data_IF_340680678086
#
_entry.id   IF_340680678086
#
_cell.length_a   1.000
_cell.length_b   1.000
_cell.length_c   1.000
_cell.angle_alpha   90.00
_cell.angle_beta   90.00
_cell.angle_gamma   90.00
#
_symmetry.space_group_name_H-M   'P 1'
#
loop_
_entity.id
_entity.type
_entity.pdbx_description
1 polymer ?
#
# COMPACT_ATOMS: atom_id res chain seq x y z
N UNK A 1 9.75 1.12 -2.06
CA UNK A 1 8.73 1.14 -1.91
C UNK A 1 8.26 2.80 -0.53
N UNK A 2 8.95 3.18 0.37
CA UNK A 2 8.67 3.64 1.46
C UNK A 2 8.20 5.51 1.50
N UNK A 3 8.19 5.71 0.30
CA UNK A 3 7.05 7.04 -0.83
C UNK A 3 5.84 7.10 -0.10
N UNK A 4 5.04 5.89 -0.22
CA UNK A 4 3.92 5.64 0.05
C UNK A 4 3.49 6.11 1.58
N UNK A 5 4.40 5.40 2.66
CA UNK A 5 4.35 5.56 3.78
C UNK A 5 4.75 6.90 4.43
N UNK A 6 5.54 7.32 3.81
CA UNK A 6 6.41 9.09 4.25
C UNK A 6 4.97 9.41 4.09
N UNK A 7 3.97 9.66 2.83
CA UNK A 7 3.10 10.35 1.94
C UNK A 7 1.91 10.20 3.21
N UNK A 8 1.31 9.31 3.71
CA UNK A 8 0.60 9.04 5.27
C UNK A 8 1.21 9.59 6.38
N UNK A 9 2.29 9.39 6.87
CA UNK A 9 2.99 10.33 7.91
C UNK A 9 2.80 11.42 7.97
N UNK A 10 3.06 12.69 6.63
CA UNK A 10 2.56 13.69 6.63
C UNK A 10 1.57 14.16 6.83
N UNK A 11 0.80 13.31 5.64
CA UNK A 11 -1.08 13.94 6.11
C UNK A 11 -1.53 13.52 7.48
N UNK A 12 -0.99 12.38 8.30
CA UNK A 12 -1.20 12.08 9.90
C UNK A 12 -0.55 13.23 10.64
N UNK A 13 0.53 13.49 10.63
CA UNK A 13 1.31 14.46 11.55
C UNK A 13 0.28 15.87 11.52
N UNK A 14 -0.01 16.53 10.38
CA UNK A 14 -1.12 17.22 9.84
C UNK A 14 -2.38 17.19 10.91
N UNK A 15 -3.11 16.29 10.52
CA UNK A 15 -4.38 16.10 11.69
C UNK A 15 -3.69 15.65 13.16
N UNK A 16 -2.63 15.61 13.51
CA UNK A 16 -2.28 15.10 14.84
C UNK A 16 -2.23 16.58 15.40
N UNK A 17 -1.27 17.51 14.36
CA UNK A 17 -1.08 19.20 14.69
C UNK A 17 -2.56 19.55 14.71
N UNK A 18 -3.29 19.21 14.40
CA UNK A 18 -5.00 19.90 14.17
C UNK A 18 -5.56 19.47 15.15
N UNK A 19 -5.02 18.94 16.18
CA UNK A 19 -5.92 18.24 16.80
C UNK A 19 -7.00 17.12 16.58
N UNK A 20 -6.80 16.53 15.56
CA UNK A 20 -8.14 15.80 15.07
C UNK A 20 -7.55 14.33 15.18
N UNK A 21 -6.56 14.16 15.80
CA UNK A 21 -6.07 12.47 16.15
C UNK A 21 -4.93 12.64 16.98
N UNK A 22 -5.00 11.46 17.90
CA UNK A 22 -3.63 11.90 18.57
C UNK A 22 -2.20 11.14 17.96
N UNK A 23 -0.88 10.96 18.75
CA UNK A 23 -0.08 10.25 18.10
C UNK A 23 -0.25 8.62 18.01
N UNK A 24 -0.77 8.26 19.42
CA UNK A 24 -0.96 6.77 19.15
C UNK A 24 -1.49 5.85 17.88
N UNK A 25 -2.70 7.21 17.90
CA UNK A 25 -3.52 6.71 16.68
C UNK A 25 -2.49 6.57 15.12
N UNK A 26 -2.22 7.91 15.05
CA UNK A 26 -0.97 8.21 14.09
C UNK A 26 -0.43 6.38 13.81
N UNK A 27 0.59 6.15 15.15
CA UNK A 27 1.86 5.70 15.23
C UNK A 27 0.57 3.84 14.48
N UNK A 28 -0.33 3.58 15.46
CA UNK A 28 -1.30 2.35 15.18
C UNK A 28 -1.17 2.30 13.34
N UNK A 29 -1.69 3.46 13.37
CA UNK A 29 -2.30 3.37 11.66
C UNK A 29 -0.93 2.96 10.71
N UNK A 30 0.24 4.12 11.29
CA UNK A 30 1.42 3.88 10.37
C UNK A 30 1.72 1.95 10.35
N UNK A 31 1.42 1.73 11.21
CA UNK A 31 1.86 0.34 11.78
C UNK A 31 1.47 -0.82 10.81
N UNK A 32 -0.08 -0.70 9.95
CA UNK A 32 -0.43 -1.50 9.13
C UNK A 32 0.29 -1.08 7.71
N UNK A 33 0.90 -0.25 7.81
CA UNK A 33 1.81 -0.23 6.44
C UNK A 33 2.65 -0.55 6.25
N UNK A 34 2.91 -1.90 5.56
CA UNK A 34 4.04 -2.52 5.35
C UNK A 34 4.66 -2.45 4.00
N UNK A 35 5.05 -1.75 3.98
CA UNK A 35 5.67 -1.23 2.44
C UNK A 35 7.16 -2.30 1.88
N UNK A 36 6.40 -2.64 0.52
CA UNK A 36 7.53 -4.01 0.02
C UNK A 36 7.28 -3.39 -1.88
N UNK A 37 8.73 -4.08 -2.53
CA UNK A 37 9.01 -4.03 -3.63
C UNK A 37 8.63 -5.27 -4.13
N UNK A 38 8.99 -6.81 -3.31
CA UNK A 38 8.27 -7.79 -3.38
C UNK A 38 6.91 -8.09 -3.76
N UNK A 39 7.08 -8.58 -4.87
CA UNK A 39 5.38 -9.06 -5.41
C UNK A 39 4.83 -10.36 -4.34
N UNK A 40 5.88 -11.18 -4.14
CA UNK A 40 5.20 -12.34 -3.47
C UNK A 40 4.79 -12.05 -2.02
N UNK A 41 5.02 -10.49 -1.48
CA UNK A 41 4.37 -10.05 -0.22
C UNK A 41 2.84 -10.16 -0.55
N UNK A 42 2.61 -9.93 -1.50
CA UNK A 42 1.12 -9.60 -1.57
C UNK A 42 0.28 -11.22 -1.53
N UNK A 43 1.14 -11.98 -1.29
CA UNK A 43 0.38 -13.49 -0.97
C UNK A 43 -0.69 -13.76 -0.04
N UNK A 44 -1.92 -14.17 -0.65
CA UNK A 44 -2.69 -14.15 0.87
C UNK A 44 -3.65 -12.99 0.77
N UNK A 45 -3.04 -11.73 -0.14
CA UNK A 45 -4.08 -10.68 -0.05
C UNK A 45 -5.37 -10.68 -0.40
N UNK A 46 -6.89 -10.39 0.01
CA UNK A 46 -8.18 -10.71 -0.53
C UNK A 46 -8.42 -9.64 -1.85
N UNK A 47 -7.52 -8.68 -1.56
CA UNK A 47 -7.68 -7.67 -2.60
C UNK A 47 -6.59 -6.99 -3.33
N UNK A 48 -6.64 -6.60 -4.34
CA UNK A 48 -5.16 -6.26 -5.10
C UNK A 48 -5.78 -4.63 -5.88
N UNK A 49 -5.18 -3.63 -5.61
CA UNK A 49 -5.31 -2.49 -6.43
C UNK A 49 -3.92 -1.71 -6.70
N UNK A 50 -4.02 -2.32 -8.49
CA UNK A 50 -3.15 -1.11 -9.44
C UNK A 50 -3.21 -0.02 -9.40
N UNK A 51 -1.94 0.73 -9.08
CA UNK A 51 -2.33 2.50 -9.41
C UNK A 51 -0.52 3.02 -9.88
N UNK A 52 -0.32 1.71 -10.99
CA UNK A 52 1.17 2.18 -11.55
C UNK A 52 0.77 3.78 -12.71
N UNK A 53 1.64 4.05 -13.69
CA UNK A 53 1.24 4.59 -14.47
C UNK A 53 0.29 4.31 -15.18
N UNK A 54 -0.47 5.17 -16.23
CA UNK A 54 -1.08 4.75 -17.10
C UNK A 54 -0.59 4.51 -18.29
N UNK A 55 -0.11 3.58 -18.87
CA UNK A 55 0.83 2.57 -19.57
C UNK A 55 0.49 1.26 -19.73
N UNK A 56 0.38 0.63 -21.30
CA UNK A 56 -0.15 -0.20 -21.20
C UNK A 56 0.26 -1.32 -21.12
N UNK A 57 1.95 -0.98 -21.42
CA UNK A 57 2.65 -2.76 -20.93
C UNK A 57 3.37 -2.37 -19.76
N UNK A 58 3.36 -1.48 -18.87
CA UNK A 58 3.55 -1.24 -17.69
C UNK A 58 2.32 -1.97 -16.68
N UNK A 59 1.17 -1.55 -17.01
CA UNK A 59 -0.16 -2.02 -16.37
C UNK A 59 -0.45 -3.85 -16.33
N UNK A 60 0.39 -4.51 -18.04
CA UNK A 60 -0.06 -5.41 -18.08
C UNK A 60 1.01 -6.56 -17.74
N UNK A 61 2.50 -6.33 -17.35
CA UNK A 61 3.00 -6.61 -16.42
C UNK A 61 3.29 -6.72 -14.76
N UNK A 62 2.45 -5.40 -14.71
CA UNK A 62 2.42 -5.85 -12.92
C UNK A 62 0.93 -6.13 -12.62
N UNK A 63 0.04 -6.22 -13.59
CA UNK A 63 -1.05 -7.38 -13.43
C UNK A 63 -0.63 -8.98 -13.48
N UNK A 64 -0.04 -8.71 -14.02
CA UNK A 64 0.86 -10.36 -14.66
C UNK A 64 1.28 -10.97 -13.46
N UNK A 65 2.53 -9.78 -12.97
CA UNK A 65 3.04 -10.73 -11.97
C UNK A 65 2.41 -10.30 -10.15
N UNK A 66 1.11 -9.80 -10.02
CA UNK A 66 0.00 -9.74 -9.21
C UNK A 66 -0.74 -11.30 -9.47
N UNK A 67 -0.96 -11.63 -10.75
CA UNK A 67 -1.95 -12.28 -10.88
C UNK A 67 -1.34 -13.64 -10.16
N UNK A 68 -0.03 -13.53 -10.69
CA UNK A 68 1.15 -14.79 -10.37
C UNK A 68 0.71 -15.15 -9.04
N UNK A 69 0.20 -14.53 -7.86
CA UNK A 69 0.49 -14.51 -6.32
C UNK A 69 -0.77 -14.63 -5.64
N UNK A 70 -1.92 -14.39 -6.64
CA UNK A 70 -3.59 -14.23 -6.21
C UNK A 70 -3.61 -15.95 -6.23
N UNK A 71 -3.76 -17.07 -4.90
CA UNK A 71 -4.38 -18.23 -5.14
C UNK A 71 -5.72 -18.62 -6.22
N UNK A 72 -5.66 -19.17 -7.18
CA UNK A 72 -6.39 -19.64 -8.03
C UNK A 72 -8.00 -19.92 -7.59
N UNK A 73 -8.24 -19.92 -6.01
CA UNK A 73 -9.59 -19.82 -5.51
C UNK A 73 -9.52 -19.59 -4.27
N UNK A 74 -10.26 -19.05 -3.35
CA UNK A 74 -10.79 -19.16 -2.15
C UNK A 74 -11.56 -20.37 -1.57
#
# INVERSE_FOLDING_TARGET
>A
AEKGKAYSDKLLSKAVEKGRMDAAAKEAFLARITPTTDFAALAGADLIIEAVFEDREVKADVTAKAEAVIPATS
#
